data_IF_811144434396
#
_entry.id   IF_811144434396
#
_cell.length_a   1.000
_cell.length_b   1.000
_cell.length_c   1.000
_cell.angle_alpha   90.00
_cell.angle_beta   90.00
_cell.angle_gamma   90.00
#
_symmetry.space_group_name_H-M   'P 1'
#
loop_
_entity.id
_entity.type
_entity.pdbx_description
1 polymer ?
#
# COMPACT_ATOMS: atom_id res chain seq x y z
N UNK A 1 -5.42 -39.44 63.63
CA UNK A 1 -5.73 -39.71 61.89
C UNK A 1 -5.44 -38.35 61.83
N UNK A 2 -4.11 -38.21 60.65
CA UNK A 2 -3.18 -37.13 60.21
C UNK A 2 -4.49 -36.89 58.76
N UNK A 3 -4.96 -35.30 58.92
CA UNK A 3 -5.36 -35.08 57.99
C UNK A 3 -5.11 -34.58 56.61
N UNK A 4 -5.13 -35.24 55.56
CA UNK A 4 -4.21 -35.11 54.04
C UNK A 4 -4.99 -34.06 53.43
N UNK A 5 -4.13 -32.79 53.31
CA UNK A 5 -5.07 -31.48 52.93
C UNK A 5 -4.54 -31.51 51.23
N UNK A 6 -5.24 -31.66 50.20
CA UNK A 6 -5.76 -31.89 49.23
C UNK A 6 -5.03 -30.69 48.40
N UNK A 7 -3.96 -30.20 48.62
CA UNK A 7 -2.97 -29.09 47.52
C UNK A 7 -2.69 -29.60 46.47
N UNK A 8 -3.12 -30.54 45.61
CA UNK A 8 -3.11 -30.68 44.47
C UNK A 8 -4.08 -30.14 43.62
N UNK A 9 -3.99 -28.99 42.96
CA UNK A 9 -5.10 -28.64 41.77
C UNK A 9 -4.23 -27.30 41.20
N UNK A 10 -4.35 -26.27 41.97
CA UNK A 10 -3.81 -24.88 41.43
C UNK A 10 -2.46 -24.65 41.31
N UNK A 11 -1.55 -25.44 42.00
CA UNK A 11 -0.16 -24.92 41.57
C UNK A 11 0.25 -25.40 40.07
N UNK A 12 -0.10 -26.57 39.51
CA UNK A 12 0.05 -27.63 38.37
C UNK A 12 -0.51 -26.43 37.26
N UNK A 13 -1.72 -26.32 37.07
CA UNK A 13 -2.68 -24.98 36.36
C UNK A 13 -1.89 -23.71 36.11
N UNK A 14 -1.15 -23.36 37.47
CA UNK A 14 -0.36 -22.18 37.78
C UNK A 14 0.67 -21.98 36.98
N UNK A 15 1.65 -22.74 37.34
CA UNK A 15 3.10 -23.39 35.97
C UNK A 15 2.59 -23.71 34.89
N UNK A 16 1.80 -24.31 34.21
CA UNK A 16 1.02 -24.97 32.94
C UNK A 16 0.45 -23.92 32.17
N UNK A 17 0.24 -22.63 33.06
CA UNK A 17 -0.15 -21.19 32.26
C UNK A 17 1.15 -20.22 31.93
N UNK A 18 1.81 -20.17 33.14
CA UNK A 18 3.34 -19.30 33.00
C UNK A 18 4.12 -20.07 32.02
N UNK A 19 4.13 -21.54 31.63
CA UNK A 19 5.11 -22.52 30.39
C UNK A 19 4.40 -21.93 29.02
N UNK A 20 3.22 -21.89 29.38
CA UNK A 20 2.51 -21.29 27.84
C UNK A 20 2.06 -20.33 27.43
N UNK A 21 2.32 -19.00 28.31
CA UNK A 21 2.92 -17.78 28.11
C UNK A 21 4.24 -17.30 28.30
N UNK A 22 4.96 -18.35 27.92
CA UNK A 22 6.67 -18.12 27.84
C UNK A 22 6.76 -19.02 26.17
N UNK A 23 6.16 -19.84 25.84
CA UNK A 23 6.10 -20.08 24.17
C UNK A 23 5.37 -19.16 23.23
N UNK A 24 5.13 -17.86 23.65
CA UNK A 24 4.75 -16.79 22.58
C UNK A 24 5.86 -15.76 22.17
N UNK A 25 6.70 -16.39 21.31
CA UNK A 25 7.59 -15.49 20.46
C UNK A 25 6.76 -14.87 19.46
N UNK A 26 6.34 -13.05 20.76
CA UNK A 26 6.06 -12.04 19.88
C UNK A 26 7.03 -11.97 18.23
N UNK A 27 6.52 -12.78 17.36
CA UNK A 27 7.27 -12.50 16.41
C UNK A 27 5.94 -10.95 15.77
N UNK A 28 6.42 -9.84 16.06
CA UNK A 28 6.27 -8.61 15.60
C UNK A 28 6.73 -9.01 13.94
N UNK A 29 6.29 -9.52 13.08
CA UNK A 29 6.28 -9.57 11.96
C UNK A 29 5.67 -7.98 11.04
N UNK A 30 6.82 -7.78 10.91
CA UNK A 30 6.89 -6.19 9.90
C UNK A 30 6.72 -6.55 8.79
N UNK A 31 4.86 -5.79 8.74
CA UNK A 31 4.46 -6.04 7.66
C UNK A 31 4.91 -5.26 6.47
N UNK A 32 5.31 -6.08 5.50
CA UNK A 32 5.37 -4.94 4.34
C UNK A 32 4.64 -5.17 3.28
N UNK A 33 4.44 -3.83 3.10
CA UNK A 33 3.36 -2.81 2.40
C UNK A 33 3.70 -3.27 0.66
N UNK A 34 2.64 -3.55 -0.41
CA UNK A 34 2.40 -3.23 -1.48
C UNK A 34 2.63 -1.83 -1.48
N UNK A 35 3.24 -1.43 -3.13
CA UNK A 35 3.32 0.04 -3.51
C UNK A 35 2.59 0.97 -3.48
N UNK A 36 1.16 0.32 -3.68
CA UNK A 36 0.16 0.70 -3.71
C UNK A 36 -0.59 1.27 -1.97
N UNK A 37 -0.55 0.10 -1.34
CA UNK A 37 -0.61 -0.15 -0.49
C UNK A 37 -0.18 1.25 0.44
N UNK A 38 1.52 1.15 0.46
CA UNK A 38 1.98 2.22 1.27
C UNK A 38 1.63 3.66 0.70
N UNK A 39 1.31 3.72 -0.63
CA UNK A 39 0.88 5.30 -1.13
C UNK A 39 -0.67 5.72 -0.60
N UNK A 40 -1.58 4.41 -0.35
CA UNK A 40 -2.89 4.65 0.09
C UNK A 40 -2.55 5.72 1.76
N UNK A 41 -1.77 4.39 2.28
CA UNK A 41 -1.37 5.10 4.28
C UNK A 41 -0.53 6.31 3.76
N UNK A 42 0.06 6.73 2.95
CA UNK A 42 0.25 8.14 2.44
C UNK A 42 -0.66 9.52 2.82
N UNK A 43 -1.45 8.74 1.96
CA UNK A 43 -2.74 9.64 1.82
C UNK A 43 -3.26 9.79 2.92
N UNK A 44 -3.58 8.68 3.81
CA UNK A 44 -3.83 8.96 5.12
C UNK A 44 -3.18 9.83 6.10
N UNK A 45 -2.33 9.41 5.91
CA UNK A 45 -1.52 10.44 7.00
C UNK A 45 -1.01 12.18 6.04
N UNK A 46 -1.10 12.04 5.12
CA UNK A 46 -1.64 13.61 4.78
C UNK A 46 -2.79 14.35 4.93
N UNK A 47 -3.66 13.47 4.82
CA UNK A 47 -5.41 14.16 5.47
C UNK A 47 -5.10 14.00 7.05
N UNK A 48 -4.50 13.54 7.76
CA UNK A 48 -4.29 13.30 9.16
C UNK A 48 -3.54 14.97 9.10
N UNK A 49 -2.69 15.61 8.66
CA UNK A 49 -1.89 16.41 8.92
C UNK A 49 -2.59 17.66 8.36
N UNK A 50 -3.29 18.22 7.24
CA UNK A 50 -4.02 18.54 6.32
C UNK A 50 -4.53 19.30 7.28
N UNK A 51 -5.02 20.87 6.75
CA UNK A 51 -5.42 22.12 6.98
C UNK A 51 -6.59 22.41 6.53
N UNK A 52 -7.14 21.23 5.76
CA UNK A 52 -8.20 21.15 4.53
C UNK A 52 -9.09 20.97 5.32
N UNK A 53 -10.79 21.12 4.81
CA UNK A 53 -11.89 20.69 5.19
C UNK A 53 -12.37 19.37 5.04
N UNK A 54 -11.99 19.02 3.75
CA UNK A 54 -12.52 17.61 3.10
C UNK A 54 -11.43 16.80 3.02
N UNK A 55 -11.90 15.47 3.28
CA UNK A 55 -10.95 14.58 2.65
C UNK A 55 -10.34 14.51 1.34
N UNK A 56 -8.99 14.17 0.90
CA UNK A 56 -8.39 13.70 -0.50
C UNK A 56 -8.52 12.55 -0.74
N UNK A 57 -8.84 12.07 -2.08
CA UNK A 57 -8.92 10.64 -2.08
C UNK A 57 -7.96 10.60 -3.51
N UNK A 58 -7.45 9.39 -3.51
CA UNK A 58 -6.46 8.91 -4.97
C UNK A 58 -7.11 9.15 -6.09
N UNK A 59 -6.63 10.29 -6.64
CA UNK A 59 -7.25 10.07 -8.29
C UNK A 59 -6.86 9.35 -9.63
N UNK A 60 -5.58 9.32 -9.31
CA UNK A 60 -4.88 8.89 -10.09
C UNK A 60 -3.37 7.94 -9.70
N UNK A 61 -2.79 7.45 -10.01
CA UNK A 61 -0.95 6.93 -9.62
C UNK A 61 -0.29 6.23 -10.91
N UNK A 62 0.72 7.48 -10.47
CA UNK A 62 1.61 7.33 -11.81
C UNK A 62 2.40 5.80 -11.88
N UNK A 63 2.73 5.68 -13.34
CA UNK A 63 3.22 4.05 -13.05
C UNK A 63 4.66 4.03 -12.29
N UNK A 64 4.41 2.47 -11.56
CA UNK A 64 5.64 2.45 -11.16
C UNK A 64 7.07 2.36 -11.16
N UNK A 65 8.04 2.95 -10.57
CA UNK A 65 9.26 3.30 -11.25
C UNK A 65 9.86 1.66 -11.11
N UNK A 66 10.55 1.49 -11.96
CA UNK A 66 11.99 0.18 -11.33
C UNK A 66 12.50 0.48 -10.27
N UNK A 67 12.42 -0.62 -9.00
CA UNK A 67 12.80 -0.52 -7.60
C UNK A 67 13.96 -1.87 -7.72
N UNK A 68 15.12 -1.71 -6.40
CA UNK A 68 15.96 -2.22 -6.01
C UNK A 68 15.50 -3.84 -5.53
N UNK A 69 14.30 -3.43 -4.90
CA UNK A 69 13.37 -4.48 -4.11
C UNK A 69 13.82 -4.80 -2.57
N UNK A 70 14.53 -3.56 -2.09
CA UNK A 70 14.37 -3.50 -0.79
C UNK A 70 13.05 -2.51 -0.29
N UNK A 71 12.50 -3.26 0.71
CA UNK A 71 11.68 -2.49 1.48
C UNK A 71 11.63 -1.56 2.39
N UNK A 72 13.14 -1.30 2.88
CA UNK A 72 13.53 -0.42 4.06
C UNK A 72 14.03 1.00 3.00
N UNK A 73 13.93 1.06 1.98
CA UNK A 73 14.48 2.03 1.12
C UNK A 73 13.57 2.60 0.77
N UNK A 74 13.40 4.16 0.97
CA UNK A 74 12.32 4.73 0.32
C UNK A 74 11.96 4.72 -1.38
N UNK A 75 11.17 4.07 -1.47
CA UNK A 75 10.45 4.13 -2.90
C UNK A 75 9.66 5.69 -3.63
N UNK A 76 10.08 6.13 -4.82
CA UNK A 76 9.68 7.24 -4.87
C UNK A 76 8.18 7.04 -5.44
N UNK A 77 7.19 8.34 -5.43
CA UNK A 77 5.67 8.11 -5.80
C UNK A 77 5.68 9.28 -6.31
N UNK A 78 4.53 9.41 -7.11
CA UNK A 78 3.84 10.59 -7.58
C UNK A 78 2.47 9.96 -8.27
N UNK A 79 1.50 11.24 -7.52
CA UNK A 79 0.28 10.81 -7.86
C UNK A 79 -0.66 11.97 -7.66
N UNK A 80 -1.53 12.07 -8.17
CA UNK A 80 -2.71 13.21 -7.91
C UNK A 80 -4.08 12.73 -6.97
N UNK A 81 -4.16 13.65 -6.31
CA UNK A 81 -5.26 13.54 -5.35
C UNK A 81 -6.48 14.31 -5.55
N UNK A 82 -7.65 14.32 -5.48
CA UNK A 82 -8.61 15.25 -5.80
C UNK A 82 -9.85 15.50 -4.13
N UNK A 83 -10.23 15.99 -3.75
CA UNK A 83 -11.45 16.95 -3.05
C UNK A 83 -12.10 15.86 -2.97
N UNK A 84 -12.96 15.52 -1.71
CA UNK A 84 -14.12 14.61 -1.83
C UNK A 84 -15.15 15.47 -0.65
N UNK A 85 -16.17 14.85 -1.01
CA UNK A 85 -17.22 15.21 -0.25
C UNK A 85 -17.30 15.24 1.09
N UNK A 86 -16.41 14.03 1.28
CA UNK A 86 -16.40 14.11 3.19
C UNK A 86 -15.32 15.18 3.98
N UNK A 87 -16.16 15.44 4.80
CA UNK A 87 -15.40 16.27 5.74
C UNK A 87 -14.24 15.23 6.19
N UNK A 88 -12.91 16.28 6.45
CA UNK A 88 -11.62 15.77 7.18
C UNK A 88 -11.63 15.09 8.45
N UNK A 89 -13.05 15.30 9.10
CA UNK A 89 -13.20 14.83 10.82
C UNK A 89 -13.69 13.02 10.71
N UNK A 90 -14.35 13.42 9.52
CA UNK A 90 -14.74 11.73 8.97
C UNK A 90 -14.17 10.35 9.63
N UNK A 91 -14.70 9.68 10.13
CA UNK A 91 -13.63 7.73 10.48
C UNK A 91 -13.22 7.30 9.28
N UNK A 92 -14.22 7.46 8.29
CA UNK A 92 -14.78 6.57 6.91
C UNK A 92 -12.92 6.84 6.38
N UNK A 93 -12.57 5.88 5.63
CA UNK A 93 -11.70 5.61 4.16
C UNK A 93 -11.83 6.78 3.29
N UNK A 94 -11.08 7.52 2.81
CA UNK A 94 -10.97 8.43 2.22
C UNK A 94 -11.29 7.74 0.45
N UNK A 95 -11.24 6.54 0.76
CA UNK A 95 -11.87 5.74 -0.45
C UNK A 95 -13.33 5.36 -0.74
N UNK A 96 -13.54 5.35 0.73
CA UNK A 96 -15.41 5.42 0.62
C UNK A 96 -16.15 6.52 0.38
N UNK A 97 -15.24 7.64 -0.02
CA UNK A 97 -16.02 9.22 -0.38
C UNK A 97 -15.76 9.51 -1.62
N UNK A 98 -16.79 9.54 -2.12
CA UNK A 98 -17.27 10.35 -3.70
C UNK A 98 -16.57 11.67 -3.94
N UNK A 99 -16.31 11.75 -4.53
CA UNK A 99 -15.72 12.99 -5.18
C UNK A 99 -16.21 14.12 -5.14
N UNK A 100 -15.99 15.15 -4.58
CA UNK A 100 -16.19 16.74 -5.10
C UNK A 100 -16.50 16.91 -6.32
N UNK A 101 -17.33 17.65 -7.10
CA UNK A 101 -17.69 17.73 -8.81
C UNK A 101 -16.90 18.61 -8.79
N UNK A 102 -16.54 19.51 -8.75
CA UNK A 102 -15.25 20.68 -8.69
C UNK A 102 -14.38 21.16 -7.90
N UNK A 103 -14.26 19.54 -7.06
CA UNK A 103 -13.16 19.39 -6.15
C UNK A 103 -11.54 19.72 -6.50
N UNK A 104 -10.86 20.48 -5.41
CA UNK A 104 -9.34 20.61 -5.71
C UNK A 104 -8.69 19.11 -6.15
N UNK A 105 -8.29 19.72 -7.26
CA UNK A 105 -6.49 18.46 -7.24
C UNK A 105 -5.61 18.89 -7.02
N UNK A 106 -4.69 18.08 -6.42
CA UNK A 106 -3.85 18.29 -6.29
C UNK A 106 -2.14 17.31 -6.58
N UNK A 107 -1.23 17.49 -7.15
CA UNK A 107 -0.20 16.40 -7.89
C UNK A 107 0.66 16.66 -5.82
N UNK A 108 1.40 15.32 -5.77
CA UNK A 108 1.68 14.66 -4.51
C UNK A 108 2.61 14.20 -5.42
N UNK A 109 3.84 15.03 -4.77
CA UNK A 109 5.74 14.06 -5.27
C UNK A 109 6.39 13.76 -3.73
N UNK A 110 7.16 12.27 -3.69
CA UNK A 110 7.80 12.27 -2.76
C UNK A 110 8.25 10.67 -2.61
N UNK A 111 8.55 10.33 -1.66
CA UNK A 111 8.92 9.20 -1.11
C UNK A 111 8.22 8.16 -0.09
N UNK A 112 7.59 6.85 -0.56
CA UNK A 112 7.26 6.14 0.75
C UNK A 112 8.30 4.98 1.00
N UNK A 113 8.24 4.33 2.23
CA UNK A 113 8.67 3.22 2.89
C UNK A 113 7.63 2.21 3.13
N UNK A 114 8.02 0.88 2.28
CA UNK A 114 7.09 -0.02 2.64
C UNK A 114 7.38 -0.76 3.20
N UNK A 115 8.20 -1.18 4.22
CA UNK A 115 7.94 -1.91 5.61
C UNK A 115 7.50 -0.99 6.99
N UNK A 116 6.13 -0.78 7.19
CA UNK A 116 5.91 -0.68 8.15
C UNK A 116 6.56 -0.45 9.30
N UNK A 117 7.74 -1.02 10.16
CA UNK A 117 8.33 -0.67 10.90
C UNK A 117 9.32 0.44 11.05
N UNK A 118 9.33 0.86 9.85
CA UNK A 118 10.15 1.61 9.31
C UNK A 118 8.87 2.93 8.70
N UNK A 119 7.66 3.25 9.05
CA UNK A 119 7.02 3.71 8.58
C UNK A 119 7.12 5.46 8.55
N UNK A 120 7.30 5.72 6.98
CA UNK A 120 7.99 6.96 7.02
C UNK A 120 7.76 7.50 5.64
N UNK A 121 6.95 8.58 5.36
CA UNK A 121 6.59 8.81 4.05
C UNK A 121 7.12 10.70 3.96
N UNK A 122 7.66 11.11 3.14
CA UNK A 122 7.98 12.43 2.82
C UNK A 122 7.54 12.85 1.34
N UNK A 123 6.51 13.55 1.57
CA UNK A 123 5.59 13.65 0.20
C UNK A 123 5.00 15.45 0.41
N UNK A 124 5.31 16.35 -0.60
CA UNK A 124 4.87 17.41 -0.90
C UNK A 124 3.68 17.21 -1.99
N UNK A 125 2.30 18.06 -1.50
CA UNK A 125 1.28 18.36 -2.51
C UNK A 125 1.24 19.59 -2.75
N UNK A 126 1.38 19.80 -4.05
CA UNK A 126 1.07 21.12 -4.22
C UNK A 126 0.16 21.17 -5.37
N UNK A 127 -1.14 22.60 -5.08
CA UNK A 127 -2.44 22.85 -5.25
C UNK A 127 -2.10 22.96 -7.06
N UNK A 128 -1.02 23.20 -7.66
CA UNK A 128 -0.86 23.91 -8.74
C UNK A 128 -0.41 22.88 -10.00
N UNK A 129 -1.24 22.69 -10.57
CA UNK A 129 -1.43 22.05 -12.02
C UNK A 129 -2.34 21.47 -12.96
N UNK A 130 -3.00 22.99 -12.95
CA UNK A 130 -4.03 22.90 -14.37
C UNK A 130 -3.70 22.65 -15.68
N UNK A 131 -2.29 23.00 -15.79
CA UNK A 131 -1.31 21.55 -17.01
C UNK A 131 -1.98 20.51 -17.12
N UNK A 132 -1.53 19.42 -15.98
CA UNK A 132 -1.21 18.65 -16.10
C UNK A 132 -2.32 17.64 -16.04
N UNK A 133 -3.60 17.80 -15.27
CA UNK A 133 -5.01 17.13 -15.78
C UNK A 133 -5.49 17.00 -17.53
N UNK A 134 -4.62 18.08 -18.56
CA UNK A 134 -5.09 17.83 -19.72
C UNK A 134 -4.37 16.17 -20.05
N UNK A 135 -3.09 16.40 -19.04
CA UNK A 135 -1.97 15.45 -19.42
C UNK A 135 -2.36 14.15 -19.25
N UNK A 136 -3.20 14.04 -17.65
CA UNK A 136 -3.31 12.65 -17.09
C UNK A 136 -4.83 11.73 -18.25
N UNK A 137 -5.41 12.84 -18.91
CA UNK A 137 -6.11 12.38 -20.36
C UNK A 137 -5.72 11.81 -21.40
N UNK A 138 -4.09 12.53 -21.85
CA UNK A 138 -3.61 12.01 -22.73
C UNK A 138 -2.58 10.60 -22.80
N UNK A 139 -2.37 10.97 -21.11
CA UNK A 139 -1.94 9.24 -20.64
C UNK A 139 -2.65 8.40 -20.33
N UNK A 140 -3.40 8.58 -20.26
CA UNK A 140 -4.65 7.24 -20.15
C UNK A 140 -4.72 6.85 -21.53
N UNK A 141 -4.65 7.57 -22.21
CA UNK A 141 -5.32 7.45 -23.93
C UNK A 141 -4.06 6.76 -24.36
N UNK A 142 -2.95 7.37 -24.07
CA UNK A 142 -1.32 6.65 -24.41
C UNK A 142 -1.31 4.76 -23.89
N UNK A 143 -1.76 5.20 -22.98
CA UNK A 143 -1.76 3.82 -21.90
C UNK A 143 -2.27 2.36 -22.62
N UNK A 144 -3.59 3.11 -23.07
CA UNK A 144 -4.67 2.00 -23.54
C UNK A 144 -4.16 1.58 -24.70
N UNK A 145 -3.27 2.39 -25.76
CA UNK A 145 -3.11 2.48 -26.93
C UNK A 145 -1.45 1.25 -26.79
N UNK A 146 -0.78 1.69 -26.28
CA UNK A 146 0.23 1.07 -25.89
C UNK A 146 0.52 -0.61 -25.13
N UNK A 147 -1.03 -0.83 -24.13
CA UNK A 147 -1.20 -2.28 -23.76
C UNK A 147 -1.24 -3.13 -24.74
N UNK A 148 -2.14 -2.76 -26.13
CA UNK A 148 -2.43 -3.62 -27.48
C UNK A 148 -1.60 -4.15 -28.19
N UNK A 149 -0.63 -3.32 -27.75
CA UNK A 149 0.48 -3.47 -29.11
C UNK A 149 1.76 -4.27 -28.35
N UNK A 150 1.92 -4.02 -26.81
CA UNK A 150 3.04 -4.71 -26.35
C UNK A 150 2.57 -6.22 -25.69
N UNK A 151 1.16 -6.20 -25.94
CA UNK A 151 0.54 -7.84 -25.61
C UNK A 151 0.71 -8.84 -26.86
N UNK A 152 0.78 -8.01 -28.58
CA UNK A 152 1.16 -9.19 -29.35
C UNK A 152 2.62 -9.58 -29.52
N UNK A 153 3.84 -8.29 -28.60
CA UNK A 153 5.36 -8.71 -28.87
C UNK A 153 5.01 -9.75 -27.36
N UNK A 154 4.62 -9.78 -26.62
CA UNK A 154 5.05 -10.61 -25.41
C UNK A 154 4.03 -11.84 -26.02
N UNK A 155 3.26 -11.91 -26.71
CA UNK A 155 2.38 -13.18 -27.08
C UNK A 155 3.44 -13.76 -28.17
N UNK A 156 3.80 -13.27 -29.11
CA UNK A 156 5.20 -13.36 -29.82
C UNK A 156 6.51 -14.18 -29.45
N UNK A 157 6.86 -13.33 -28.32
CA UNK A 157 8.00 -13.98 -27.70
C UNK A 157 8.02 -15.22 -26.34
N UNK A 158 6.56 -15.09 -26.43
CA UNK A 158 6.65 -16.59 -25.63
C UNK A 158 6.05 -18.10 -26.38
N UNK A 159 5.93 -17.61 -27.57
CA UNK A 159 5.57 -18.88 -28.96
C UNK A 159 6.66 -18.82 -29.34
N UNK A 160 7.74 -18.23 -29.47
CA UNK A 160 9.05 -18.55 -29.73
C UNK A 160 9.92 -18.99 -28.80
N UNK A 161 9.32 -18.56 -27.51
CA UNK A 161 10.55 -19.47 -26.25
C UNK A 161 9.91 -21.07 -26.27
N UNK A 162 8.90 -20.96 -26.38
CA UNK A 162 8.14 -22.15 -26.73
C UNK A 162 8.57 -23.50 -27.23
N UNK A 163 9.22 -22.52 -29.04
CA UNK A 163 9.48 -23.91 -29.61
C UNK A 163 11.57 -24.00 -29.32
N UNK A 164 11.94 -23.02 -28.49
CA UNK A 164 13.26 -23.45 -28.01
C UNK A 164 13.81 -24.56 -26.87
N UNK A 165 12.47 -25.09 -26.45
CA UNK A 165 12.75 -25.86 -25.04
C UNK A 165 13.14 -26.69 -25.86
N UNK A 166 14.04 -27.50 -25.60
CA UNK A 166 14.46 -29.01 -26.30
C UNK A 166 13.72 -29.49 -25.38
N UNK A 167 13.17 -30.80 -26.34
CA UNK A 167 12.65 -31.90 -25.33
C UNK A 167 13.93 -33.00 -24.55
N UNK A 168 13.58 -32.69 -23.62
CA UNK A 168 14.91 -33.40 -22.58
C UNK A 168 13.86 -34.94 -22.41
N UNK A 169 14.89 -35.78 -23.57
CA UNK A 169 14.26 -37.24 -23.45
C UNK A 169 14.87 -38.05 -22.35
N UNK A 170 14.56 -38.28 -21.49
CA UNK A 170 14.90 -39.14 -20.62
C UNK A 170 13.68 -40.38 -20.08
#
# INVERSE_FOLDING_TARGET
>A
MKTQRDGHSLGGWSLMLLLLGLLMPLAIVAQVLSYKEAVLRAIDGINQRSSDANLYRLLDLDPRPTMDGDPDTPKPVSFTVKETVCPRTTQQSPEDCDFKKDGLVKRCVGTVTLNQARDSFDISCDKDNRRFALLGNFFRKAREKIGKEFKRIVQRIKDFLQHLVPRTEA
#
